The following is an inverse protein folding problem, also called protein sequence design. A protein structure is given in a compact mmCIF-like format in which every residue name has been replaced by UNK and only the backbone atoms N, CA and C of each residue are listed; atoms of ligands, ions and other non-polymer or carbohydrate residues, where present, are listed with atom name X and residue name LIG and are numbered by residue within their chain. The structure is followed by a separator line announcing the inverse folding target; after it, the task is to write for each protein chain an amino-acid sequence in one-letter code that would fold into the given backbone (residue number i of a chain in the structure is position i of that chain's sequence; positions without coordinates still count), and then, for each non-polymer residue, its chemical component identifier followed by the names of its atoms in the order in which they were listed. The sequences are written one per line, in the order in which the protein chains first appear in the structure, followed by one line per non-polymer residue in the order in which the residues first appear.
data_IF_302907341745
#
_entry.id   IF_302907341745
#
_cell.length_a   1.000
_cell.length_b   1.000
_cell.length_c   1.000
_cell.angle_alpha   90.00
_cell.angle_beta   90.00
_cell.angle_gamma   90.00
#
_symmetry.space_group_name_H-M   'P 1'
#
loop_
_entity.id
_entity.type
_entity.pdbx_description
1 polymer ?
#
# COMPACT_ATOMS: atom_id res chain seq x y z
N UNK A 1 -25.04 8.52 54.49
CA UNK A 1 -23.75 8.80 54.45
C UNK A 1 -23.11 7.25 54.25
N UNK A 2 -23.78 6.26 53.22
CA UNK A 2 -22.85 4.70 52.94
C UNK A 2 -23.54 4.48 51.49
N UNK A 3 -23.97 4.99 50.67
CA UNK A 3 -24.41 4.71 49.32
C UNK A 3 -24.25 5.45 48.14
N UNK A 4 -23.18 6.41 48.37
CA UNK A 4 -22.47 7.20 47.17
C UNK A 4 -20.89 6.39 46.74
N UNK A 5 -20.33 5.42 47.58
CA UNK A 5 -18.91 5.00 47.84
C UNK A 5 -18.81 3.84 47.24
N UNK A 6 -19.61 3.35 46.63
CA UNK A 6 -19.56 1.71 45.93
C UNK A 6 -19.80 1.70 44.23
N UNK A 7 -19.86 2.76 43.82
CA UNK A 7 -20.03 2.76 41.99
C UNK A 7 -18.94 3.64 41.61
N UNK A 8 -17.95 4.42 42.31
CA UNK A 8 -16.67 4.97 41.90
C UNK A 8 -15.46 4.12 41.68
N UNK A 9 -15.70 2.45 42.07
CA UNK A 9 -14.47 1.45 41.84
C UNK A 9 -14.55 0.47 40.55
N UNK A 10 -15.93 0.80 39.91
CA UNK A 10 -16.35 -0.05 38.64
C UNK A 10 -16.04 0.73 37.52
N UNK A 11 -16.26 2.00 37.39
CA UNK A 11 -15.66 2.66 36.25
C UNK A 11 -13.94 2.64 35.52
N UNK A 12 -13.04 2.72 36.26
CA UNK A 12 -12.06 2.60 36.47
C UNK A 12 -10.99 1.36 35.74
N UNK A 13 -11.23 0.39 35.64
CA UNK A 13 -11.36 -0.73 35.07
C UNK A 13 -11.28 -0.54 33.14
N UNK A 14 -11.93 0.44 33.16
CA UNK A 14 -12.44 0.18 30.72
C UNK A 14 -11.39 1.32 30.34
N UNK A 15 -10.67 1.87 31.32
CA UNK A 15 -9.71 3.50 30.74
C UNK A 15 -8.31 2.84 30.71
N UNK A 16 -8.23 1.37 30.02
CA UNK A 16 -6.72 0.59 29.77
C UNK A 16 -7.13 0.33 28.11
N UNK A 17 -6.73 1.20 27.25
CA UNK A 17 -6.35 0.65 25.89
C UNK A 17 -6.09 1.97 25.01
N UNK A 18 -6.27 3.06 24.93
CA UNK A 18 -6.55 4.06 24.23
C UNK A 18 -5.91 5.50 24.80
N UNK A 19 -4.02 5.30 24.88
CA UNK A 19 -3.53 6.89 23.98
C UNK A 19 -2.53 6.58 24.65
N UNK A 20 -1.39 7.24 23.62
CA UNK A 20 0.12 7.88 23.67
C UNK A 20 1.29 7.18 24.26
N UNK A 21 1.30 6.27 23.01
CA UNK A 21 2.70 5.99 22.11
C UNK A 21 2.98 7.31 21.52
N UNK A 22 3.60 8.41 21.97
CA UNK A 22 4.46 9.40 21.20
C UNK A 22 5.27 9.60 22.32
N UNK A 23 6.61 9.37 21.91
CA UNK A 23 7.72 10.73 22.15
C UNK A 23 9.32 9.54 21.91
N UNK A 24 10.14 9.61 20.71
CA UNK A 24 11.29 9.16 20.65
C UNK A 24 11.56 9.15 19.27
N UNK A 25 12.06 10.04 18.23
CA UNK A 25 12.83 11.70 18.65
C UNK A 25 14.12 11.42 19.08
N UNK A 26 14.89 10.94 17.61
CA UNK A 26 16.43 11.49 17.15
C UNK A 26 17.54 10.75 17.40
N UNK A 27 18.52 10.90 16.89
CA UNK A 27 20.22 10.78 16.20
C UNK A 27 20.13 9.14 15.96
N UNK A 28 21.42 9.14 14.35
CA UNK A 28 22.41 9.54 13.30
C UNK A 28 23.25 8.51 13.85
N UNK A 29 23.82 7.76 13.21
CA UNK A 29 25.27 7.18 13.01
C UNK A 29 25.29 7.06 11.45
N UNK A 30 24.91 6.98 10.06
CA UNK A 30 26.46 7.50 9.40
C UNK A 30 27.09 6.34 9.36
N UNK A 31 27.83 5.95 8.03
CA UNK A 31 28.60 5.19 7.54
C UNK A 31 28.28 5.26 6.34
N UNK A 32 29.41 4.87 5.21
CA UNK A 32 29.39 5.16 3.82
C UNK A 32 29.38 3.73 3.09
N UNK A 33 29.50 4.30 1.39
CA UNK A 33 30.04 3.93 0.52
C UNK A 33 29.58 2.26 0.36
N UNK A 34 29.41 2.12 -1.43
CA UNK A 34 29.56 0.53 -1.99
C UNK A 34 28.74 1.17 -3.31
N UNK A 35 29.02 1.69 -4.07
CA UNK A 35 29.18 1.54 -5.95
C UNK A 35 29.55 0.62 -5.61
N UNK A 36 28.51 -0.40 -6.19
CA UNK A 36 28.33 -1.47 -7.85
C UNK A 36 27.14 -1.05 -8.86
N UNK A 37 27.81 -0.11 -9.78
CA UNK A 37 27.39 -0.04 -11.24
C UNK A 37 27.10 -1.24 -11.53
N UNK A 38 26.06 -1.74 -12.19
CA UNK A 38 25.52 -2.94 -13.29
C UNK A 38 24.55 -1.86 -14.41
N UNK A 39 25.31 -1.65 -15.21
CA UNK A 39 24.28 -0.90 -16.84
C UNK A 39 22.93 -2.00 -16.51
N UNK A 40 21.94 -1.81 -16.47
CA UNK A 40 21.07 -2.00 -17.75
C UNK A 40 20.25 -0.41 -18.45
N UNK A 41 20.54 -1.13 -19.88
CA UNK A 41 20.54 0.00 -20.90
C UNK A 41 18.66 0.55 -20.60
N UNK A 42 18.59 1.79 -20.24
CA UNK A 42 17.42 2.56 -20.65
C UNK A 42 18.00 3.81 -22.47
N UNK A 43 16.83 2.90 -22.88
CA UNK A 43 17.07 3.76 -24.21
C UNK A 43 15.95 5.24 -23.97
N UNK A 44 17.37 6.00 -24.06
CA UNK A 44 16.36 8.01 -23.51
C UNK A 44 15.46 7.41 -25.10
N UNK A 45 14.50 8.41 -24.86
CA UNK A 45 13.63 8.66 -25.46
C UNK A 45 13.33 10.18 -24.73
N UNK A 46 13.69 11.22 -24.84
CA UNK A 46 13.78 12.41 -24.42
C UNK A 46 12.44 12.94 -24.39
N UNK A 47 11.34 12.31 -24.65
CA UNK A 47 9.81 12.74 -24.65
C UNK A 47 8.90 12.27 -23.85
N UNK A 48 9.52 11.14 -23.18
CA UNK A 48 9.08 10.60 -22.32
C UNK A 48 9.15 11.11 -20.75
N UNK A 49 10.40 11.46 -20.89
CA UNK A 49 10.69 12.28 -19.22
C UNK A 49 9.62 13.24 -18.63
N UNK A 50 9.26 13.78 -19.54
CA UNK A 50 7.77 14.94 -19.38
C UNK A 50 6.41 13.92 -19.01
N UNK A 51 6.23 12.76 -19.34
CA UNK A 51 5.23 11.90 -19.19
C UNK A 51 5.39 11.39 -18.21
N UNK A 52 6.63 11.25 -17.21
CA UNK A 52 6.69 10.39 -15.93
C UNK A 52 7.16 11.41 -14.46
N UNK A 53 6.95 12.56 -14.85
CA UNK A 53 7.22 13.75 -13.78
C UNK A 53 5.79 13.81 -12.98
N UNK A 54 6.50 13.67 -11.85
CA UNK A 54 5.40 13.28 -10.45
C UNK A 54 4.91 14.71 -10.44
N UNK A 55 5.41 16.56 -11.05
CA UNK A 55 5.13 17.19 -11.05
C UNK A 55 3.69 17.54 -12.01
N UNK A 56 3.49 16.49 -12.99
CA UNK A 56 1.74 16.30 -13.60
C UNK A 56 1.20 15.72 -12.61
N UNK A 57 -0.03 16.58 -13.33
CA UNK A 57 -1.03 16.19 -12.01
C UNK A 57 -1.44 14.64 -12.62
N UNK A 58 -1.54 14.09 -13.42
CA UNK A 58 -1.89 12.71 -14.57
C UNK A 58 -1.31 11.65 -13.95
N UNK A 59 0.00 11.89 -14.19
CA UNK A 59 1.09 11.38 -13.38
C UNK A 59 0.50 10.24 -12.20
N UNK A 60 0.55 11.34 -11.21
CA UNK A 60 0.18 11.60 -9.96
C UNK A 60 -1.11 10.28 -9.73
N UNK A 61 -2.05 11.11 -10.49
CA UNK A 61 -3.63 10.35 -10.62
C UNK A 61 -3.47 8.86 -11.08
N UNK A 62 -2.60 8.29 -12.15
CA UNK A 62 -2.36 7.40 -12.18
C UNK A 62 -1.69 6.44 -11.61
N UNK A 63 -0.86 6.60 -10.74
CA UNK A 63 -0.12 5.89 -9.61
C UNK A 63 -1.46 6.00 -7.98
N UNK A 64 -2.09 7.42 -8.36
CA UNK A 64 -2.80 6.60 -6.93
C UNK A 64 -3.83 5.96 -7.34
N UNK A 65 -4.17 5.94 -8.20
CA UNK A 65 -5.07 4.92 -8.95
C UNK A 65 -4.69 3.32 -8.87
N UNK A 66 -3.38 3.04 -9.21
CA UNK A 66 -2.89 1.98 -9.07
C UNK A 66 -2.75 1.36 -7.78
N UNK A 67 -2.13 2.67 -6.56
CA UNK A 67 -2.11 1.95 -5.35
C UNK A 67 -3.35 1.70 -4.78
N UNK A 68 -4.80 2.38 -4.99
CA UNK A 68 -5.56 1.81 -4.55
C UNK A 68 -6.29 0.63 -5.42
N UNK A 69 -5.95 0.04 -6.28
CA UNK A 69 -6.30 -1.50 -7.09
C UNK A 69 -5.29 -2.17 -6.45
N UNK A 70 -4.41 -2.30 -5.78
CA UNK A 70 -3.30 -2.83 -5.00
C UNK A 70 -3.64 -2.97 -3.84
N UNK A 71 -3.92 -2.19 -3.16
CA UNK A 71 -4.58 -1.70 -1.77
C UNK A 71 -6.16 -2.85 -1.60
N UNK A 72 -6.53 -2.83 -2.31
CA UNK A 72 -8.02 -3.81 -2.69
C UNK A 72 -7.51 -4.79 -3.28
N UNK A 73 -6.77 -5.07 -4.24
CA UNK A 73 -6.19 -6.65 -4.43
C UNK A 73 -5.82 -7.44 -2.52
N UNK A 74 -4.57 -6.74 -2.02
CA UNK A 74 -3.94 -7.27 -1.19
C UNK A 74 -5.34 -7.50 0.31
N UNK A 75 -6.14 -6.45 0.35
CA UNK A 75 -7.51 -7.23 0.82
C UNK A 75 -7.62 -8.19 1.22
N UNK A 76 -8.48 -8.29 -0.07
CA UNK A 76 -9.09 -9.86 -0.83
C UNK A 76 -7.47 -11.21 -0.62
N UNK A 77 -6.62 -10.85 -0.77
CA UNK A 77 -5.56 -11.78 -0.57
C UNK A 77 -5.67 -12.14 0.88
N UNK A 78 -5.70 -11.29 1.77
CA UNK A 78 -5.32 -11.26 3.30
C UNK A 78 -6.51 -12.03 3.93
N UNK A 79 -7.79 -11.56 3.20
CA UNK A 79 -9.35 -11.97 3.69
C UNK A 79 -9.56 -13.62 3.38
N UNK A 80 -8.67 -14.24 2.28
CA UNK A 80 -8.90 -15.71 1.70
C UNK A 80 -7.37 -16.29 2.36
N UNK A 81 -6.65 -15.24 2.97
CA UNK A 81 -5.39 -16.16 3.83
C UNK A 81 -5.43 -17.36 5.00
N UNK A 82 -6.53 -18.17 4.94
CA UNK A 82 -7.31 -19.02 6.01
C UNK A 82 -6.57 -20.26 6.02
N UNK A 83 -6.42 -20.99 7.22
CA UNK A 83 -6.01 -22.43 7.06
C UNK A 83 -6.65 -23.75 6.03
N UNK A 84 -6.28 -24.58 5.59
CA UNK A 84 -6.71 -25.20 4.48
C UNK A 84 -7.09 -24.85 3.01
N UNK A 85 -6.38 -23.15 2.84
CA UNK A 85 -6.44 -23.07 1.64
C UNK A 85 -5.18 -23.29 0.80
N UNK A 86 -5.77 -23.52 -0.56
CA UNK A 86 -4.39 -23.68 -1.73
C UNK A 86 -3.25 -22.33 -2.13
N UNK A 87 -2.43 -21.87 -1.79
CA UNK A 87 -1.58 -21.15 -2.36
C UNK A 87 -1.64 -20.62 -3.74
N UNK A 88 -1.88 -21.65 -4.60
CA UNK A 88 -2.49 -20.99 -6.01
C UNK A 88 -3.66 -20.52 -6.10
N UNK A 89 -4.41 -20.89 -5.52
CA UNK A 89 -6.03 -20.53 -5.64
C UNK A 89 -6.18 -18.79 -5.25
N UNK A 90 -4.94 -18.59 -3.83
CA UNK A 90 -5.13 -17.00 -3.55
C UNK A 90 -4.16 -16.32 -4.29
N UNK A 91 -2.97 -16.99 -5.03
CA UNK A 91 -2.32 -15.87 -6.43
C UNK A 91 -3.49 -15.64 -7.41
N UNK A 92 -3.80 -16.34 -7.52
CA UNK A 92 -5.10 -16.56 -8.63
C UNK A 92 -5.69 -15.71 -8.75
N UNK A 93 -6.31 -15.92 -7.40
CA UNK A 93 -7.52 -14.77 -7.17
C UNK A 93 -6.94 -13.17 -6.87
N UNK A 94 -5.64 -12.82 -6.38
CA UNK A 94 -5.12 -11.79 -6.45
C UNK A 94 -4.87 -10.96 -8.06
N UNK A 95 -4.24 -11.72 -8.76
CA UNK A 95 -3.93 -11.45 -10.29
C UNK A 95 -5.21 -11.26 -10.96
N UNK A 96 -6.19 -11.93 -10.64
CA UNK A 96 -7.72 -12.07 -11.35
C UNK A 96 -8.21 -10.38 -11.04
N UNK A 97 -7.97 -9.90 -9.51
CA UNK A 97 -8.52 -9.10 -8.99
C UNK A 97 -7.85 -7.54 -9.71
N UNK A 98 -6.24 -7.73 -9.88
CA UNK A 98 -5.76 -6.66 -10.78
C UNK A 98 -6.17 -6.33 -12.04
N UNK A 99 -6.13 -7.37 -12.91
CA UNK A 99 -6.61 -7.72 -14.01
C UNK A 99 -8.03 -6.90 -14.48
N UNK A 100 -9.14 -7.42 -13.46
CA UNK A 100 -10.73 -6.99 -13.52
C UNK A 100 -10.63 -5.59 -13.27
N UNK A 101 -10.05 -5.08 -12.26
CA UNK A 101 -9.77 -3.66 -11.70
C UNK A 101 -8.90 -2.83 -13.04
N UNK A 102 -7.83 -3.41 -13.45
CA UNK A 102 -6.84 -2.57 -14.59
C UNK A 102 -8.35 -2.82 -15.88
N UNK A 103 -8.47 -3.37 -16.15
CA UNK A 103 -9.64 -3.78 -17.39
C UNK A 103 -10.88 -3.16 -17.51
N UNK A 104 -11.41 -1.85 -16.03
CA UNK A 104 -12.17 -1.09 -16.07
C UNK A 104 -11.55 0.13 -16.10
N UNK A 105 -10.02 0.57 -15.52
CA UNK A 105 -10.02 2.03 -15.61
C UNK A 105 -8.82 2.20 -16.77
N UNK A 106 -9.36 3.58 -17.84
CA UNK A 106 -8.53 3.71 -18.61
C UNK A 106 -8.96 3.10 -19.98
N UNK A 107 -10.14 2.66 -20.39
CA UNK A 107 -10.67 1.96 -21.33
C UNK A 107 -10.32 1.89 -22.40
N UNK A 108 -10.44 3.76 -22.46
CA UNK A 108 -10.15 4.37 -23.95
C UNK A 108 -9.08 5.09 -24.60
N UNK A 109 -7.98 4.92 -23.55
CA UNK A 109 -7.25 5.06 -23.68
C UNK A 109 -5.72 4.28 -23.86
N UNK A 110 -5.87 4.14 -26.11
CA UNK A 110 -4.65 2.83 -26.20
C UNK A 110 -3.69 2.98 -25.70
N UNK A 111 -2.87 4.63 -25.52
CA UNK A 111 -1.70 4.80 -24.82
C UNK A 111 -1.53 4.18 -23.48
N UNK A 112 -2.38 3.70 -22.90
CA UNK A 112 -2.16 3.55 -21.51
C UNK A 112 -1.99 1.70 -21.34
N UNK A 113 -0.68 1.42 -21.19
CA UNK A 113 -0.30 -0.29 -20.63
C UNK A 113 -0.55 -0.09 -19.46
N UNK A 114 -1.25 -1.17 -18.91
CA UNK A 114 -1.77 -1.40 -17.95
C UNK A 114 -1.87 -2.93 -17.54
N UNK A 115 -2.01 -3.35 -16.35
CA UNK A 115 -1.76 -4.73 -16.35
C UNK A 115 -1.31 -5.31 -15.08
N UNK A 116 -0.64 -6.59 -14.95
CA UNK A 116 -0.10 -6.94 -13.42
C UNK A 116 1.35 -6.13 -13.43
N UNK A 117 2.17 -5.79 -12.87
CA UNK A 117 3.57 -4.82 -13.16
C UNK A 117 4.32 -6.03 -12.14
N UNK A 118 3.86 -6.77 -10.91
CA UNK A 118 4.75 -8.41 -10.36
C UNK A 118 4.02 -9.00 -10.07
N UNK A 119 3.67 -10.27 -10.17
CA UNK A 119 3.10 -11.07 -9.77
C UNK A 119 3.46 -11.89 -8.10
#
# INVERSE_FOLDING_TARGET
AKAKKEDQKEKDKQQKAAQATKKSTDAESDEESGDEEDEEATGENKEDETKTDLRNPNVVTKYRTAADIVNAALKVVTAGAKPDVKIVDLCAAGDKHIVEATSKIYRNDKKIEKGVAFP
#
